data_IF_725170385824
#
_entry.id   IF_725170385824
#
_cell.length_a   1.000
_cell.length_b   1.000
_cell.length_c   1.000
_cell.angle_alpha   90.00
_cell.angle_beta   90.00
_cell.angle_gamma   90.00
#
_symmetry.space_group_name_H-M   'P 1'
#
loop_
_entity.id
_entity.type
_entity.pdbx_description
1 polymer ?
#
# COMPACT_ATOMS: atom_id res chain seq x y z
N UNK A 1 -17.84 -1.53 11.16
CA UNK A 1 -17.54 -0.80 10.05
C UNK A 1 -17.78 -1.22 8.12
N UNK A 2 -18.69 -1.58 7.38
CA UNK A 2 -18.32 -1.97 6.14
C UNK A 2 -17.93 -1.45 4.88
N UNK A 3 -16.80 -1.72 4.44
CA UNK A 3 -16.35 -1.03 3.12
C UNK A 3 -16.78 -2.25 2.12
N UNK A 4 -17.57 -1.63 1.02
CA UNK A 4 -17.59 -2.31 -0.35
C UNK A 4 -16.57 -2.29 -1.67
N UNK A 5 -16.36 -3.47 -2.04
CA UNK A 5 -15.48 -3.69 -2.95
C UNK A 5 -15.97 -3.56 -4.39
N UNK A 6 -16.08 -2.52 -5.13
CA UNK A 6 -16.30 -2.24 -6.37
C UNK A 6 -14.96 -1.90 -7.37
N UNK A 7 -13.70 -2.05 -7.19
CA UNK A 7 -13.15 -2.16 -8.36
C UNK A 7 -12.81 -0.73 -8.64
N UNK A 8 -13.13 0.73 -8.08
CA UNK A 8 -13.21 1.60 -8.63
C UNK A 8 -13.03 2.78 -8.03
N UNK A 9 -13.36 2.98 -6.71
CA UNK A 9 -13.78 3.80 -5.68
C UNK A 9 -12.45 3.34 -4.42
N UNK A 10 -11.80 2.97 -4.18
CA UNK A 10 -10.56 2.44 -2.82
C UNK A 10 -10.20 3.75 -2.76
N UNK A 11 -9.80 4.66 -1.78
CA UNK A 11 -8.16 5.77 -1.45
C UNK A 11 -7.15 4.60 -0.71
N UNK A 12 -5.94 5.36 -0.70
CA UNK A 12 -4.91 5.30 0.05
C UNK A 12 -5.16 4.96 1.50
N UNK A 13 -5.98 5.87 1.97
CA UNK A 13 -6.53 5.84 3.48
C UNK A 13 -7.50 4.77 3.79
N UNK A 14 -8.36 4.37 3.24
CA UNK A 14 -9.12 3.21 3.16
C UNK A 14 -8.10 2.05 3.37
N UNK A 15 -7.17 2.13 2.45
CA UNK A 15 -6.35 0.70 2.15
C UNK A 15 -5.67 0.65 3.39
N UNK A 16 -5.24 1.54 4.16
CA UNK A 16 -4.24 1.60 5.37
C UNK A 16 -5.59 1.50 6.35
N UNK A 17 -5.95 2.12 6.36
CA UNK A 17 -7.33 1.95 7.59
C UNK A 17 -7.75 0.08 7.95
N UNK A 18 -7.76 -0.39 6.58
CA UNK A 18 -7.96 -1.79 6.71
C UNK A 18 -6.95 -2.84 7.10
N UNK A 19 -5.44 -2.17 5.99
CA UNK A 19 -4.14 -3.17 6.67
C UNK A 19 -3.88 -2.50 8.22
N UNK A 20 -4.04 -2.12 8.32
CA UNK A 20 -3.31 -1.18 10.07
C UNK A 20 -4.80 -2.14 11.23
N UNK A 21 -6.02 -1.95 10.79
CA UNK A 21 -6.95 -2.83 12.16
C UNK A 21 -6.56 -4.09 11.74
N UNK A 22 -7.23 -4.57 13.08
CA UNK A 22 -7.46 -5.75 13.78
C UNK A 22 -8.55 -6.63 12.43
N UNK A 23 -8.15 -8.05 12.43
CA UNK A 23 -9.48 -8.68 12.18
C UNK A 23 -11.18 -8.20 12.14
N UNK A 24 -11.74 -8.95 11.02
CA UNK A 24 -13.29 -8.42 11.78
C UNK A 24 -13.82 -6.88 12.22
N UNK A 25 -12.60 -6.04 12.43
CA UNK A 25 -12.95 -4.75 12.44
C UNK A 25 -13.63 -3.58 11.31
N UNK A 26 -13.17 -4.32 9.82
CA UNK A 26 -13.50 -3.71 8.86
C UNK A 26 -13.84 -4.76 8.25
N UNK A 27 -15.47 -4.51 7.80
CA UNK A 27 -15.84 -6.10 6.81
C UNK A 27 -15.98 -5.78 5.58
N UNK A 28 -15.19 -6.35 4.80
CA UNK A 28 -15.14 -5.86 3.85
C UNK A 28 -15.96 -6.69 3.10
N UNK A 29 -16.99 -6.45 1.73
CA UNK A 29 -17.72 -7.31 0.73
C UNK A 29 -17.62 -6.75 -0.56
N UNK A 30 -18.15 -7.72 -1.50
CA UNK A 30 -17.93 -7.39 -3.37
C UNK A 30 -19.06 -6.86 -3.05
N UNK A 31 -19.04 -6.08 -4.66
CA UNK A 31 -20.10 -5.27 -4.71
C UNK A 31 -20.85 -6.33 -6.01
N UNK A 32 -22.41 -5.89 -5.50
CA UNK A 32 -22.87 -6.85 -6.90
C UNK A 32 -22.53 -6.23 -8.57
N UNK A 33 -22.26 -5.03 -8.86
CA UNK A 33 -21.86 -4.59 -9.87
C UNK A 33 -20.18 -5.45 -9.85
N UNK A 34 -19.59 -5.18 -9.25
CA UNK A 34 -18.27 -6.08 -9.20
C UNK A 34 -18.59 -8.05 -9.60
N UNK A 35 -19.67 -8.36 -8.93
CA UNK A 35 -19.59 -10.06 -9.39
C UNK A 35 -20.21 -10.21 -10.48
N UNK A 36 -20.99 -9.12 -11.19
CA UNK A 36 -21.26 -8.88 -12.62
C UNK A 36 -20.49 -8.92 -13.32
N UNK A 37 -20.00 -8.23 -13.00
CA UNK A 37 -18.32 -7.84 -14.49
C UNK A 37 -17.39 -8.59 -14.29
N UNK A 38 -17.23 -9.58 -13.14
CA UNK A 38 -16.18 -10.57 -13.32
C UNK A 38 -17.14 -12.18 -13.92
N UNK A 39 -18.25 -12.37 -13.45
CA UNK A 39 -18.97 -12.78 -13.82
C UNK A 39 -18.96 -13.04 -15.55
N UNK A 40 -19.18 -11.85 -16.32
CA UNK A 40 -19.22 -11.51 -17.99
C UNK A 40 -17.28 -11.91 -18.13
N UNK A 41 -16.45 -11.41 -17.74
CA UNK A 41 -15.04 -11.64 -18.53
C UNK A 41 -14.86 -13.27 -18.58
N UNK A 42 -15.41 -13.88 -17.07
CA UNK A 42 -15.12 -15.18 -16.62
C UNK A 42 -15.97 -15.95 -17.93
N UNK A 43 -16.84 -15.65 -18.52
CA UNK A 43 -17.60 -16.23 -19.40
C UNK A 43 -16.65 -16.38 -20.24
N UNK A 44 -15.82 -14.77 -21.15
CA UNK A 44 -15.36 -15.12 -22.27
C UNK A 44 -14.15 -16.27 -22.04
N UNK A 45 -13.24 -15.94 -21.04
CA UNK A 45 -12.38 -16.62 -20.41
C UNK A 45 -12.24 -18.35 -20.67
N UNK A 46 -14.03 -18.88 -20.01
CA UNK A 46 -14.30 -19.63 -20.26
C UNK A 46 -15.03 -20.34 -21.34
N UNK A 47 -15.15 -20.19 -22.56
CA UNK A 47 -15.32 -20.21 -23.69
C UNK A 47 -14.19 -20.26 -24.71
N UNK A 48 -13.17 -19.65 -24.51
CA UNK A 48 -11.61 -19.91 -25.14
C UNK A 48 -10.97 -20.95 -25.04
N UNK A 49 -10.96 -21.01 -23.21
CA UNK A 49 -10.75 -22.70 -23.03
C UNK A 49 -10.75 -23.89 -23.19
N UNK A 50 -12.18 -23.72 -23.65
CA UNK A 50 -12.70 -25.02 -24.25
C UNK A 50 -13.42 -25.32 -25.62
N UNK A 51 -12.98 -24.27 -26.67
CA UNK A 51 -13.47 -24.24 -27.84
C UNK A 51 -12.06 -24.38 -28.63
N UNK A 52 -12.06 -25.30 -29.42
CA UNK A 52 -10.79 -26.18 -30.17
C UNK A 52 -10.36 -24.79 -31.13
N UNK A 53 -11.20 -24.18 -31.85
CA UNK A 53 -11.00 -23.18 -32.82
C UNK A 53 -11.00 -21.93 -32.22
N UNK A 54 -10.32 -21.96 -30.88
CA UNK A 54 -10.25 -20.51 -30.34
C UNK A 54 -9.26 -19.99 -30.57
N UNK A 55 -9.08 -18.62 -30.50
CA UNK A 55 -8.36 -17.07 -30.43
C UNK A 55 -6.75 -18.28 -29.57
N UNK A 56 -5.66 -17.85 -29.89
CA UNK A 56 -4.23 -18.04 -28.82
C UNK A 56 -4.32 -16.76 -27.97
N UNK A 57 -4.48 -17.09 -26.73
CA UNK A 57 -4.63 -15.97 -25.35
C UNK A 57 -3.75 -16.72 -24.71
N UNK A 58 -2.40 -15.82 -24.45
CA UNK A 58 -1.65 -15.63 -23.27
C UNK A 58 -1.97 -16.18 -21.99
N UNK A 59 -1.81 -17.26 -21.45
CA UNK A 59 -1.77 -17.52 -20.17
C UNK A 59 -3.48 -18.56 -19.76
N UNK A 60 -4.21 -18.24 -21.24
CA UNK A 60 -5.11 -19.03 -21.27
C UNK A 60 -5.30 -20.31 -21.88
N UNK A 61 -4.99 -20.65 -22.91
CA UNK A 61 -4.15 -21.82 -23.28
C UNK A 61 -3.08 -21.70 -24.48
N UNK A 62 -2.14 -21.19 -23.67
CA UNK A 62 -0.72 -21.04 -24.05
C UNK A 62 -0.11 -21.39 -22.84
N UNK A 63 1.34 -21.35 -23.12
CA UNK A 63 2.23 -20.98 -21.46
C UNK A 63 2.80 -19.62 -21.43
N UNK A 64 3.68 -19.35 -20.68
CA UNK A 64 4.05 -18.15 -20.12
C UNK A 64 5.36 -18.26 -20.52
N UNK A 65 5.57 -16.61 -20.33
CA UNK A 65 7.22 -16.36 -21.08
C UNK A 65 7.70 -16.85 -22.32
N UNK A 66 8.32 -17.21 -21.83
CA UNK A 66 9.06 -18.06 -23.47
C UNK A 66 8.45 -18.78 -24.15
N UNK A 67 7.81 -19.47 -23.09
CA UNK A 67 6.94 -20.58 -23.42
C UNK A 67 5.17 -19.57 -24.30
N UNK A 68 5.17 -18.40 -24.30
CA UNK A 68 4.02 -17.68 -24.87
C UNK A 68 3.51 -19.04 -26.37
N UNK A 69 4.09 -19.16 -27.04
CA UNK A 69 4.03 -19.69 -28.54
C UNK A 69 3.41 -21.12 -28.29
N UNK A 70 3.39 -21.61 -26.79
CA UNK A 70 3.14 -23.43 -26.89
C UNK A 70 1.40 -23.28 -26.66
N UNK A 71 1.06 -23.95 -27.28
CA UNK A 71 -0.77 -24.17 -27.43
C UNK A 71 -0.48 -24.94 -25.89
N UNK A 72 -1.81 -24.95 -24.87
CA UNK A 72 -2.12 -25.96 -23.75
C UNK A 72 -3.12 -26.15 -23.72
N UNK A 73 -3.57 -27.32 -23.32
CA UNK A 73 -4.60 -27.88 -23.23
C UNK A 73 -5.65 -27.50 -21.40
N UNK A 74 -6.68 -27.85 -21.47
CA UNK A 74 -7.39 -27.19 -20.72
C UNK A 74 -7.02 -28.23 -19.19
N UNK A 75 -6.98 -29.59 -19.53
CA UNK A 75 -6.49 -30.52 -18.09
C UNK A 75 -4.84 -29.76 -18.07
N UNK A 76 -4.19 -29.40 -18.63
CA UNK A 76 -3.09 -28.84 -18.48
C UNK A 76 -2.67 -27.42 -17.85
N UNK A 77 -4.05 -26.34 -18.38
CA UNK A 77 -3.73 -24.61 -18.17
C UNK A 77 -4.34 -24.87 -16.60
N UNK A 78 -4.75 -25.84 -15.59
CA UNK A 78 -4.97 -25.93 -14.42
C UNK A 78 -4.18 -26.40 -13.96
N UNK A 79 -3.27 -27.05 -14.07
CA UNK A 79 -1.92 -27.69 -13.55
C UNK A 79 -0.43 -26.43 -13.57
N UNK A 80 -0.70 -25.64 -15.18
CA UNK A 80 0.08 -24.88 -15.34
C UNK A 80 -0.10 -23.64 -14.57
N UNK A 81 -1.42 -23.10 -14.41
CA UNK A 81 -1.70 -21.87 -13.21
C UNK A 81 -1.12 -22.37 -11.44
N UNK A 82 -0.92 -23.91 -11.26
CA UNK A 82 -0.23 -24.11 -9.84
C UNK A 82 1.11 -23.98 -10.39
N UNK A 83 1.65 -24.44 -11.50
CA UNK A 83 3.47 -24.80 -11.42
C UNK A 83 3.56 -22.94 -11.56
N UNK A 84 3.35 -21.78 -11.79
CA UNK A 84 3.44 -20.68 -12.25
C UNK A 84 3.15 -19.86 -10.85
N UNK A 85 2.03 -20.34 -9.79
CA UNK A 85 2.22 -19.64 -8.33
C UNK A 85 3.90 -20.28 -7.88
N UNK A 86 3.72 -22.14 -7.81
CA UNK A 86 5.05 -22.43 -6.90
C UNK A 86 6.38 -22.11 -7.43
N UNK A 87 6.51 -22.13 -8.66
CA UNK A 87 7.67 -21.26 -9.51
C UNK A 87 8.29 -19.85 -9.44
N UNK A 88 7.17 -19.18 -9.04
CA UNK A 88 7.32 -17.93 -8.92
C UNK A 88 7.59 -17.36 -6.96
N UNK A 89 7.32 -18.32 -6.15
CA UNK A 89 7.53 -18.09 -4.73
C UNK A 89 8.83 -18.12 -4.66
N UNK A 90 9.92 -17.54 -4.96
CA UNK A 90 11.41 -17.40 -4.76
C UNK A 90 12.06 -15.95 -3.83
N UNK A 91 10.81 -15.79 -3.38
CA UNK A 91 11.19 -14.72 -2.30
C UNK A 91 11.91 -15.14 -1.62
N UNK A 92 12.81 -14.00 -0.88
CA UNK A 92 14.26 -14.05 0.27
C UNK A 92 13.91 -12.97 1.19
N UNK A 93 14.86 -12.86 2.25
CA UNK A 93 14.91 -12.06 3.50
C UNK A 93 14.19 -11.56 3.98
N UNK A 94 14.19 -11.77 5.32
CA UNK A 94 13.11 -11.79 6.27
C UNK A 94 11.49 -12.14 5.89
N UNK A 95 10.45 -11.51 6.22
CA UNK A 95 9.38 -11.17 5.74
C UNK A 95 8.34 -9.78 5.73
N UNK A 96 7.90 -9.01 4.96
CA UNK A 96 7.05 -8.48 5.55
C UNK A 96 5.87 -7.87 6.00
N UNK A 97 5.78 -6.93 7.07
CA UNK A 97 4.64 -6.91 7.90
C UNK A 97 3.46 -6.94 7.74
N UNK A 98 2.70 -7.06 8.55
CA UNK A 98 1.91 -7.89 8.60
C UNK A 98 -0.07 -6.80 7.24
N UNK A 99 0.34 -5.66 7.74
CA UNK A 99 -0.02 -4.20 7.42
C UNK A 99 0.21 -4.60 5.60
N UNK A 100 1.74 -4.50 5.26
CA UNK A 100 1.90 -4.33 3.82
C UNK A 100 1.68 -5.68 2.96
N UNK A 101 0.65 -6.78 3.27
CA UNK A 101 0.52 -7.91 2.99
C UNK A 101 -0.86 -7.98 3.01
N UNK A 102 -1.58 -7.32 4.25
CA UNK A 102 -3.17 -7.05 3.86
C UNK A 102 -3.51 -6.09 2.98
N UNK A 103 -2.51 -5.18 2.84
CA UNK A 103 -2.80 -3.92 1.71
C UNK A 103 -2.80 -4.26 0.87
N UNK A 104 -1.57 -5.13 0.16
CA UNK A 104 -1.38 -6.01 -0.95
C UNK A 104 -2.95 -6.99 -1.68
N UNK A 105 -2.92 -7.75 -0.74
CA UNK A 105 -4.42 -8.49 -0.56
C UNK A 105 -5.41 -7.55 -1.27
N UNK A 106 -5.96 -6.56 -0.41
CA UNK A 106 -7.05 -5.34 -0.67
C UNK A 106 -6.65 -5.13 -2.28
N UNK A 107 -5.78 -4.42 -2.53
CA UNK A 107 -5.48 -4.11 -3.62
C UNK A 107 -6.02 -4.84 -4.98
N UNK A 108 -4.87 -5.90 -4.66
CA UNK A 108 -5.14 -7.47 -5.34
C UNK A 108 -6.48 -7.81 -5.88
N UNK A 109 -7.57 -7.51 -4.54
CA UNK A 109 -9.03 -8.00 -4.66
C UNK A 109 -9.43 -6.84 -5.04
N UNK A 110 -9.23 -5.56 -5.04
CA UNK A 110 -10.02 -4.60 -5.55
C UNK A 110 -9.30 -4.16 -7.36
N UNK A 111 -8.51 -4.83 -8.11
CA UNK A 111 -8.22 -4.52 -8.97
C UNK A 111 -8.75 -5.82 -9.89
N UNK A 112 -8.72 -6.54 -9.33
CA UNK A 112 -9.86 -7.98 -9.40
C UNK A 112 -11.11 -7.51 -10.00
N UNK A 113 -11.49 -6.63 -8.74
CA UNK A 113 -13.09 -6.47 -8.91
C UNK A 113 -13.03 -5.76 -10.05
N UNK A 114 -12.60 -5.35 -10.48
CA UNK A 114 -12.97 -4.16 -11.67
C UNK A 114 -13.58 -5.37 -12.92
N UNK A 115 -13.25 -6.56 -13.16
CA UNK A 115 -13.80 -7.21 -14.18
C UNK A 115 -13.30 -7.36 -15.00
N UNK A 116 -12.17 -7.34 -15.54
CA UNK A 116 -10.90 -7.31 -16.88
C UNK A 116 -9.86 -8.48 -16.63
N UNK A 117 -10.00 -9.03 -15.82
CA UNK A 117 -8.92 -10.67 -15.39
C UNK A 117 -9.35 -11.81 -15.58
N UNK A 118 -10.75 -11.75 -15.85
CA UNK A 118 -11.37 -13.33 -15.98
C UNK A 118 -10.95 -13.95 -15.30
N UNK A 119 -11.40 -14.04 -13.92
CA UNK A 119 -10.97 -14.71 -12.77
C UNK A 119 -12.69 -15.25 -12.39
N UNK A 120 -12.78 -16.23 -11.37
CA UNK A 120 -14.27 -16.42 -10.62
C UNK A 120 -14.33 -15.43 -9.58
N UNK A 121 -15.67 -15.16 -9.34
CA UNK A 121 -16.16 -14.42 -8.46
C UNK A 121 -15.15 -15.08 -6.89
N UNK A 122 -15.25 -16.88 -6.89
CA UNK A 122 -14.36 -17.30 -5.71
C UNK A 122 -13.29 -16.57 -5.17
N UNK A 123 -12.67 -16.54 -6.70
CA UNK A 123 -11.25 -16.03 -6.48
C UNK A 123 -11.12 -14.67 -5.60
N UNK A 124 -11.90 -13.44 -5.53
CA UNK A 124 -11.80 -12.25 -5.30
C UNK A 124 -12.44 -12.45 -4.16
N UNK A 125 -13.80 -13.46 -3.68
CA UNK A 125 -14.33 -12.95 -2.06
C UNK A 125 -13.39 -14.00 -1.33
N UNK A 126 -12.64 -14.95 -1.90
CA UNK A 126 -11.48 -15.35 -1.05
C UNK A 126 -10.57 -15.18 -0.05
N UNK A 127 -9.73 -14.17 -1.22
CA UNK A 127 -8.74 -12.99 -0.76
C UNK A 127 -9.59 -11.93 0.00
N UNK A 128 -11.03 -11.72 -0.09
CA UNK A 128 -11.33 -10.99 1.19
C UNK A 128 -11.63 -11.63 2.30
N UNK A 129 -12.29 -12.63 1.96
CA UNK A 129 -12.59 -13.50 3.50
C UNK A 129 -11.32 -13.61 4.15
N UNK A 130 -10.02 -14.11 3.39
CA UNK A 130 -9.00 -13.92 4.20
C UNK A 130 -8.91 -12.99 5.24
N UNK A 131 -8.62 -11.54 4.63
CA UNK A 131 -8.72 -10.43 4.91
C UNK A 131 -9.72 -10.18 6.19
N UNK A 132 -11.15 -10.64 6.05
CA UNK A 132 -12.03 -10.51 7.27
C UNK A 132 -11.81 -11.15 8.27
N UNK A 133 -11.34 -12.59 8.28
CA UNK A 133 -11.09 -13.66 9.24
C UNK A 133 -9.57 -13.77 9.97
N UNK A 134 -8.93 -12.56 8.91
CA UNK A 134 -7.13 -12.41 9.40
C UNK A 134 -6.19 -13.82 8.96
N UNK A 135 -6.30 -13.90 8.17
CA UNK A 135 -5.17 -14.98 7.20
C UNK A 135 -4.55 -14.04 6.56
N UNK A 136 -2.91 -13.74 7.32
CA UNK A 136 -2.70 -12.98 6.22
C UNK A 136 -1.26 -13.75 5.75
N UNK A 137 -0.82 -14.34 4.44
CA UNK A 137 0.46 -14.81 3.92
C UNK A 137 1.82 -14.29 4.98
N UNK A 138 3.12 -15.14 4.88
CA UNK A 138 4.05 -14.79 4.91
C UNK A 138 4.51 -14.59 3.91
N UNK A 139 5.45 -13.39 3.62
CA UNK A 139 5.62 -12.75 2.37
C UNK A 139 7.04 -12.20 2.69
N UNK A 140 8.18 -12.96 1.84
CA UNK A 140 9.64 -12.33 1.99
C UNK A 140 9.83 -11.04 1.34
N UNK A 141 10.49 -10.48 1.97
CA UNK A 141 10.94 -9.11 1.30
C UNK A 141 11.63 -8.66 0.14
N UNK A 142 12.57 -9.56 -0.44
CA UNK A 142 12.97 -9.46 -1.60
C UNK A 142 12.99 -10.85 -2.78
N UNK A 143 13.15 -10.30 -3.98
CA UNK A 143 12.64 -11.25 -4.95
C UNK A 143 11.34 -10.56 -6.22
N UNK A 144 10.92 -9.24 -5.83
CA UNK A 144 10.11 -8.51 -6.86
C UNK A 144 11.12 -7.60 -7.85
N UNK A 145 11.58 -7.17 -9.00
CA UNK A 145 11.81 -6.05 -9.69
C UNK A 145 10.88 -4.98 -10.94
N UNK A 146 10.03 -4.94 -9.72
CA UNK A 146 8.85 -3.87 -10.52
C UNK A 146 8.13 -4.57 -11.74
N UNK A 147 8.38 -5.55 -12.06
CA UNK A 147 7.27 -6.16 -13.44
C UNK A 147 6.11 -6.91 -13.32
N UNK A 148 5.18 -6.46 -11.98
CA UNK A 148 3.92 -7.32 -12.10
C UNK A 148 4.14 -7.83 -10.76
N UNK A 149 5.21 -7.70 -9.62
CA UNK A 149 4.90 -8.18 -8.40
C UNK A 149 4.60 -9.95 -7.99
N UNK A 150 5.44 -10.44 -8.95
CA UNK A 150 5.02 -11.75 -9.12
C UNK A 150 5.86 -12.64 -8.26
N UNK A 151 7.01 -12.74 -7.69
CA UNK A 151 7.07 -13.41 -6.13
C UNK A 151 6.64 -12.34 -5.02
N UNK A 152 6.39 -11.42 -4.31
CA UNK A 152 5.34 -11.39 -3.33
C UNK A 152 3.71 -11.77 -3.48
N UNK A 153 3.19 -11.69 -4.85
CA UNK A 153 1.76 -11.66 -4.87
C UNK A 153 1.71 -13.51 -5.04
N UNK A 154 2.68 -14.42 -5.76
CA UNK A 154 2.74 -15.60 -5.51
C UNK A 154 3.20 -15.64 -4.18
N UNK A 155 3.10 -15.32 -3.40
CA UNK A 155 3.86 -15.93 -1.92
C UNK A 155 2.37 -15.93 -1.01
N UNK A 156 1.45 -14.69 -1.85
CA UNK A 156 -0.25 -14.58 -0.92
C UNK A 156 -0.47 -16.09 -1.87
N UNK A 157 -0.72 -15.81 -2.77
CA UNK A 157 -1.79 -16.98 -3.82
C UNK A 157 -1.44 -18.41 -3.63
N UNK A 158 -0.06 -18.55 -2.80
CA UNK A 158 0.10 -20.26 -2.95
C UNK A 158 -0.66 -20.68 -1.23
N UNK A 159 -1.07 -19.38 -0.60
CA UNK A 159 -1.88 -20.04 0.55
C UNK A 159 -3.11 -20.60 0.30
N UNK A 160 -4.03 -19.88 0.01
CA UNK A 160 -5.59 -20.15 -0.44
C UNK A 160 -5.51 -21.19 -1.61
N UNK A 161 -4.56 -21.04 -2.62
CA UNK A 161 -4.89 -22.30 -3.90
C UNK A 161 -4.47 -23.59 -3.59
N UNK A 162 -4.77 -24.48 -4.38
CA UNK A 162 -4.55 -26.01 -4.55
C UNK A 162 -4.18 -26.50 -5.73
N UNK A 163 -3.69 -27.70 -5.08
CA UNK A 163 -3.14 -28.44 -6.86
C UNK A 163 -4.51 -28.86 -6.80
N UNK A 164 -4.45 -29.14 -8.27
CA UNK A 164 -5.70 -29.96 -8.97
C UNK A 164 -5.72 -30.65 -9.22
N UNK A 165 -4.26 -32.01 -9.38
CA UNK A 165 -4.40 -33.29 -9.23
C UNK A 165 -4.97 -33.83 -7.56
N UNK A 166 -6.34 -34.71 -8.21
CA UNK A 166 -6.75 -35.69 -7.39
C UNK A 166 -5.99 -36.53 -6.16
N UNK A 167 -4.86 -36.79 -6.47
CA UNK A 167 -3.98 -37.80 -5.54
C UNK A 167 -2.98 -36.98 -4.66
N UNK A 168 -3.19 -35.24 -4.91
CA UNK A 168 -2.38 -34.32 -4.74
C UNK A 168 -3.48 -33.81 -3.12
N UNK A 169 -4.40 -33.92 -3.59
CA UNK A 169 -6.08 -33.24 -2.63
C UNK A 169 -6.51 -34.53 -2.04
N UNK A 170 -5.89 -35.44 -2.07
CA UNK A 170 -6.69 -36.74 -1.56
C UNK A 170 -5.73 -36.92 0.16
N UNK A 171 -4.25 -36.40 -0.64
CA UNK A 171 -3.45 -36.05 0.97
C UNK A 171 -3.53 -34.71 1.47
N UNK A 172 -4.18 -33.72 1.62
CA UNK A 172 -4.56 -32.83 1.82
C UNK A 172 -5.68 -33.00 2.37
N UNK A 173 -6.81 -33.42 2.40
CA UNK A 173 -7.72 -34.09 3.00
C UNK A 173 -7.12 -35.18 4.45
N UNK A 174 -6.24 -35.96 4.29
CA UNK A 174 -5.87 -36.66 5.20
C UNK A 174 -4.98 -35.82 5.97
N UNK A 175 -4.43 -34.89 6.05
CA UNK A 175 -3.76 -33.45 6.67
C UNK A 175 -4.84 -33.06 7.68
N UNK A 176 -5.82 -32.62 7.16
CA UNK A 176 -6.81 -31.93 7.34
C UNK A 176 -7.45 -32.86 8.67
N UNK A 177 -7.84 -33.89 8.69
CA UNK A 177 -8.50 -34.79 9.25
C UNK A 177 -7.37 -35.53 10.76
N UNK A 178 -6.04 -35.42 10.15
CA UNK A 178 -5.04 -35.12 11.13
C UNK A 178 -5.15 -34.33 12.23
N UNK A 179 -5.05 -32.99 11.57
CA UNK A 179 -4.79 -31.41 12.46
C UNK A 179 -6.34 -31.54 13.21
N UNK A 180 -7.18 -31.94 12.86
CA UNK A 180 -8.56 -31.67 13.27
C UNK A 180 -8.26 -33.17 15.07
N UNK A 181 -7.48 -34.11 14.44
CA UNK A 181 -7.62 -34.73 15.78
C UNK A 181 -6.40 -34.71 16.51
N UNK A 182 -5.73 -33.42 16.38
CA UNK A 182 -4.80 -32.66 17.22
C UNK A 182 -3.94 -33.09 17.27
N UNK A 183 -3.24 -34.66 16.07
CA UNK A 183 -2.94 -35.47 15.96
C UNK A 183 -0.94 -34.70 15.10
N UNK A 184 0.07 -35.48 15.29
CA UNK A 184 1.39 -34.88 14.67
C UNK A 184 1.89 -35.37 13.78
N UNK A 185 2.15 -34.71 12.63
CA UNK A 185 2.18 -34.81 11.01
C UNK A 185 3.79 -35.58 10.71
N UNK A 186 3.75 -36.23 10.12
CA UNK A 186 5.01 -37.13 10.09
C UNK A 186 5.30 -36.66 8.68
N UNK A 187 6.78 -36.67 8.64
CA UNK A 187 7.95 -36.08 7.69
C UNK A 187 8.05 -35.72 6.49
N UNK A 188 6.87 -37.03 5.60
CA UNK A 188 6.77 -37.03 4.01
C UNK A 188 5.83 -36.41 4.14
N UNK A 189 4.66 -36.20 5.03
CA UNK A 189 3.71 -35.10 4.71
C UNK A 189 4.21 -33.47 4.65
N UNK A 190 5.06 -33.14 5.32
CA UNK A 190 6.04 -32.13 4.99
C UNK A 190 6.28 -30.98 3.26
N UNK A 191 6.00 -31.99 2.84
CA UNK A 191 6.52 -31.24 1.39
C UNK A 191 4.58 -30.60 1.07
N UNK A 192 3.82 -31.11 1.47
CA UNK A 192 2.14 -30.76 0.69
C UNK A 192 1.94 -29.19 1.70
N UNK A 193 2.57 -29.37 3.30
CA UNK A 193 2.69 -28.09 3.80
C UNK A 193 3.45 -27.39 3.51
N UNK A 194 5.17 -26.96 2.92
CA UNK A 194 5.90 -26.50 2.91
C UNK A 194 5.18 -25.90 1.28
N UNK A 195 4.71 -26.90 0.63
CA UNK A 195 3.93 -26.21 -0.82
C UNK A 195 2.44 -25.26 -0.59
N UNK A 196 1.82 -25.39 0.62
CA UNK A 196 1.34 -24.41 0.71
C UNK A 196 1.32 -22.92 1.04
N UNK A 197 2.63 -22.99 1.42
CA UNK A 197 3.16 -21.42 2.23
C UNK A 197 2.76 -21.48 3.72
N UNK A 198 3.35 -20.21 4.01
CA UNK A 198 3.21 -19.84 5.31
C UNK A 198 2.07 -18.90 5.31
N UNK A 199 1.30 -18.93 6.74
CA UNK A 199 0.44 -17.67 7.18
C UNK A 199 0.11 -17.28 8.65
N UNK A 200 -0.02 -16.24 8.98
CA UNK A 200 -0.18 -15.89 10.23
C UNK A 200 -2.38 -16.08 10.26
N UNK A 201 -2.29 -16.47 11.15
CA UNK A 201 -3.59 -16.13 11.61
C UNK A 201 -3.74 -15.64 12.71
N UNK A 202 -5.08 -14.39 13.11
CA UNK A 202 -5.23 -13.54 13.86
C UNK A 202 -6.32 -14.46 14.60
N UNK A 203 -6.01 -14.47 15.86
CA UNK A 203 -7.22 -15.18 16.71
C UNK A 203 -6.91 -14.63 18.52
N UNK A 204 -8.08 -13.47 18.61
CA UNK A 204 -8.19 -13.64 19.76
C UNK A 204 -7.19 -12.16 20.62
N UNK A 205 -6.33 -11.65 19.31
CA UNK A 205 -5.48 -10.05 19.97
C UNK A 205 -4.09 -10.71 19.19
N UNK A 206 -4.07 -12.48 18.86
CA UNK A 206 -2.71 -12.68 18.76
C UNK A 206 -2.31 -13.32 17.49
N UNK A 207 -1.07 -13.74 16.93
CA UNK A 207 -0.95 -13.81 15.43
C UNK A 207 -0.28 -14.99 15.74
N UNK A 208 -0.14 -16.37 15.19
CA UNK A 208 -0.35 -17.58 15.37
C UNK A 208 0.35 -17.74 13.67
N UNK A 209 1.69 -18.43 13.32
CA UNK A 209 2.22 -18.85 12.30
C UNK A 209 1.89 -20.54 12.26
N UNK A 210 1.64 -20.53 10.86
CA UNK A 210 1.20 -21.77 10.93
C UNK A 210 1.50 -22.27 9.04
N UNK A 211 0.93 -23.49 8.88
CA UNK A 211 0.87 -23.40 7.28
C UNK A 211 -0.51 -22.85 6.86
N UNK A 212 -0.40 -22.22 5.23
CA UNK A 212 -1.10 -22.03 4.70
C UNK A 212 -2.11 -22.94 4.53
N UNK A 213 -2.42 -24.04 4.67
CA UNK A 213 -3.30 -25.32 5.05
C UNK A 213 -3.89 -25.16 6.10
N UNK A 214 -3.02 -25.24 7.25
CA UNK A 214 -3.72 -24.67 8.63
C UNK A 214 -4.34 -23.30 8.90
N UNK A 215 -4.32 -22.29 8.61
CA UNK A 215 -4.42 -20.92 8.62
C UNK A 215 -5.81 -21.27 7.57
N UNK A 216 -5.86 -21.39 6.41
CA UNK A 216 -7.09 -21.74 5.56
C UNK A 216 -7.97 -22.24 6.53
N UNK A 217 -8.02 -23.56 7.22
CA UNK A 217 -8.92 -24.65 7.60
C UNK A 217 -8.85 -23.98 9.17
N UNK A 218 -8.79 -23.44 9.63
CA UNK A 218 -9.10 -22.99 10.84
C UNK A 218 -9.67 -21.49 11.18
N UNK A 219 -9.45 -20.77 10.04
CA UNK A 219 -10.31 -19.58 9.26
C UNK A 219 -11.41 -19.76 9.10
N UNK A 220 -12.20 -21.12 8.78
CA UNK A 220 -13.11 -22.13 7.98
C UNK A 220 -13.26 -21.24 6.12
N UNK A 221 -12.08 -21.55 5.46
CA UNK A 221 -12.22 -20.88 4.13
C UNK A 221 -11.34 -22.04 3.63
N UNK A 222 -12.41 -22.76 2.62
CA UNK A 222 -12.13 -23.49 1.70
C UNK A 222 -10.67 -22.93 0.41
N UNK A 223 -9.49 -23.62 0.43
CA UNK A 223 -9.03 -23.48 -0.64
C UNK A 223 -8.85 -23.68 -1.75
N UNK A 224 -8.85 -23.45 -2.87
CA UNK A 224 -9.49 -23.29 -4.59
C UNK A 224 -8.47 -23.88 -5.45
N UNK A 225 -8.88 -24.69 -6.37
CA UNK A 225 -7.94 -25.59 -7.21
C UNK A 225 -8.45 -23.95 -8.30
N UNK A 226 -7.39 -23.64 -9.07
CA UNK A 226 -7.43 -22.44 -9.96
C UNK A 226 -7.87 -22.87 -11.72
N UNK A 227 -8.43 -22.29 -11.83
CA UNK A 227 -8.97 -22.56 -13.42
C UNK A 227 -7.85 -21.98 -14.36
N UNK A 228 -8.08 -21.89 -15.78
CA UNK A 228 -7.30 -21.24 -16.99
C UNK A 228 -7.37 -19.90 -16.66
N UNK A 229 -6.45 -19.20 -16.53
CA UNK A 229 -5.98 -17.78 -16.41
C UNK A 229 -6.13 -17.12 -15.19
N UNK A 230 -6.59 -17.79 -13.89
CA UNK A 230 -5.94 -17.18 -12.68
C UNK A 230 -5.10 -17.58 -12.01
N UNK A 231 -4.09 -18.06 -12.38
CA UNK A 231 -2.70 -18.14 -11.71
C UNK A 231 -2.05 -16.83 -11.74
N UNK A 232 -1.90 -16.72 -13.11
CA UNK A 232 -1.27 -15.16 -13.84
C UNK A 232 -2.56 -14.25 -13.06
N UNK A 233 -3.36 -14.14 -12.92
CA UNK A 233 -4.28 -12.90 -12.86
C UNK A 233 -3.97 -13.31 -11.21
N UNK A 234 -3.79 -13.99 -10.68
CA UNK A 234 -3.11 -13.41 -9.79
C UNK A 234 -1.91 -13.05 -8.81
N UNK A 235 -0.73 -13.33 -10.01
CA UNK A 235 0.65 -12.70 -9.81
C UNK A 235 0.81 -11.72 -10.37
N UNK A 236 0.07 -12.08 -11.34
CA UNK A 236 0.64 -10.53 -12.33
C UNK A 236 -0.10 -8.85 -12.10
N UNK A 237 0.31 -7.90 -11.56
CA UNK A 237 0.36 -6.67 -11.62
C UNK A 237 1.15 -5.94 -10.12
N UNK A 238 1.05 -4.91 -10.34
CA UNK A 238 1.48 -3.90 -9.48
C UNK A 238 0.52 -3.81 -8.14
N UNK A 239 -0.47 -4.71 -7.82
CA UNK A 239 -1.00 -4.87 -6.07
C UNK A 239 -0.40 -5.03 -5.45
N UNK A 240 1.14 -5.40 -4.77
CA UNK A 240 1.79 -5.74 -3.63
C UNK A 240 2.89 -4.25 -3.57
N UNK A 241 3.21 -3.35 -4.23
CA UNK A 241 3.93 -2.39 -4.78
C UNK A 241 3.47 -1.39 -4.42
N UNK A 242 2.36 -1.13 -5.33
CA UNK A 242 0.71 -0.58 -4.71
C UNK A 242 0.08 -0.44 -3.53
N UNK A 243 0.20 -1.35 -2.62
CA UNK A 243 -0.29 -1.57 -1.22
C UNK A 243 0.40 -1.30 -0.75
N UNK A 244 2.05 -1.27 -0.99
CA UNK A 244 2.81 -0.86 0.29
C UNK A 244 2.99 1.23 0.12
N UNK A 245 3.06 1.29 -1.08
CA UNK A 245 2.61 2.64 -1.33
C UNK A 245 1.39 3.18 -0.57
N UNK A 246 0.57 2.73 -0.81
CA UNK A 246 -0.81 3.02 0.42
C UNK A 246 -0.43 3.78 1.64
N UNK A 247 0.25 2.52 2.36
CA UNK A 247 0.90 3.03 3.79
C UNK A 247 1.58 4.15 3.65
N UNK A 248 3.06 4.36 2.63
CA UNK A 248 3.66 5.37 2.88
C UNK A 248 2.79 6.24 3.01
N UNK A 249 1.69 6.73 1.65
CA UNK A 249 0.95 8.20 1.46
C UNK A 249 0.17 8.14 2.80
N UNK A 250 -0.41 6.97 3.39
CA UNK A 250 -0.69 7.33 5.09
C UNK A 250 -0.18 7.85 5.73
N UNK A 251 0.86 7.37 6.01
CA UNK A 251 1.94 7.86 7.03
C UNK A 251 2.61 9.73 6.56
N UNK A 252 2.98 9.29 5.36
CA UNK A 252 3.34 10.72 5.00
C UNK A 252 2.33 11.60 5.36
N UNK A 253 1.22 11.60 5.10
CA UNK A 253 -0.11 12.61 4.97
C UNK A 253 -0.08 12.75 6.49
N UNK A 254 0.08 11.88 7.63
CA UNK A 254 0.50 12.14 9.10
C UNK A 254 1.09 12.69 9.36
N UNK A 255 2.29 12.52 8.57
CA UNK A 255 3.75 13.51 9.43
C UNK A 255 3.68 14.96 8.88
N UNK A 256 2.97 15.57 7.55
CA UNK A 256 2.66 16.68 6.87
C UNK A 256 1.62 16.75 7.56
N UNK A 257 0.53 17.04 7.97
CA UNK A 257 -0.23 17.37 8.70
C UNK A 257 0.34 18.16 10.29
N UNK A 258 1.08 16.70 10.69
CA UNK A 258 1.94 17.27 11.95
C UNK A 258 3.00 18.33 11.75
N UNK A 259 3.69 18.41 10.72
CA UNK A 259 4.79 18.98 10.74
C UNK A 259 4.66 20.31 10.49
N UNK A 260 3.39 21.08 10.72
CA UNK A 260 2.96 23.01 10.39
C UNK A 260 2.59 23.02 12.00
N UNK A 261 1.86 21.84 12.37
CA UNK A 261 1.69 22.55 14.11
C UNK A 261 3.36 22.18 14.75
N UNK A 262 4.12 21.09 14.60
CA UNK A 262 5.65 20.78 15.23
C UNK A 262 6.08 22.20 14.78
N UNK A 263 6.09 22.66 13.69
CA UNK A 263 6.61 24.22 13.39
C UNK A 263 6.27 25.60 14.18
N UNK A 264 5.00 25.45 14.49
CA UNK A 264 4.75 26.39 14.84
C UNK A 264 4.73 26.49 16.31
N UNK A 265 4.97 25.28 17.10
CA UNK A 265 5.67 25.25 18.63
C UNK A 265 6.74 25.77 18.61
N UNK A 266 7.89 25.46 17.10
CA UNK A 266 9.24 25.54 17.29
C UNK A 266 9.27 27.26 17.32
N UNK A 267 7.81 27.95 16.39
CA UNK A 267 8.25 29.43 16.35
C UNK A 267 7.99 30.16 17.65
N UNK A 268 6.92 29.47 18.42
CA UNK A 268 6.44 29.93 19.48
C UNK A 268 7.74 29.88 20.58
N UNK A 269 8.49 28.91 20.55
CA UNK A 269 9.67 28.87 21.60
C UNK A 269 10.80 29.74 20.91
N UNK A 270 10.98 29.72 19.88
CA UNK A 270 12.14 30.98 19.29
C UNK A 270 11.50 32.36 19.00
N UNK A 271 10.17 32.68 19.66
CA UNK A 271 9.84 33.79 19.70
C UNK A 271 9.47 34.51 17.97
N UNK A 272 9.22 33.64 16.80
CA UNK A 272 9.50 33.72 15.94
C UNK A 272 8.63 34.91 14.96
N UNK A 273 8.94 36.13 14.51
CA UNK A 273 8.41 36.75 13.21
C UNK A 273 6.96 36.38 12.50
N UNK A 274 5.74 36.66 12.52
CA UNK A 274 4.83 36.23 11.74
C UNK A 274 4.75 36.14 10.51
N UNK A 275 5.53 37.80 9.98
CA UNK A 275 5.35 38.02 8.66
C UNK A 275 5.19 37.14 7.24
N UNK A 276 6.66 36.29 7.17
CA UNK A 276 7.03 35.24 6.37
C UNK A 276 5.36 34.47 6.26
N UNK A 277 4.53 34.34 7.04
CA UNK A 277 3.35 33.73 6.65
C UNK A 277 2.09 34.80 6.43
N UNK A 278 2.15 35.83 6.07
CA UNK A 278 1.13 36.93 5.81
C UNK A 278 0.45 36.72 4.35
N UNK A 279 -0.88 36.97 4.29
CA UNK A 279 -1.40 36.59 3.01
C UNK A 279 -0.77 37.61 2.07
N UNK A 280 -0.95 38.96 2.47
CA UNK A 280 0.31 39.62 1.32
C UNK A 280 1.13 39.03 0.89
N UNK A 281 2.06 38.55 1.91
CA UNK A 281 3.25 38.23 0.99
C UNK A 281 3.20 36.76 0.16
N UNK A 282 2.43 35.71 1.08
CA UNK A 282 2.48 34.71 0.52
C UNK A 282 1.64 34.46 -1.15
N UNK A 283 0.33 35.70 -0.98
CA UNK A 283 -0.30 35.27 -2.55
C UNK A 283 0.63 36.09 -3.43
N UNK A 284 1.93 36.67 -3.57
CA UNK A 284 3.10 37.47 -4.07
C UNK A 284 3.49 36.08 -5.20
N UNK A 285 3.65 34.92 -4.52
CA UNK A 285 3.76 33.71 -4.99
C UNK A 285 3.13 32.39 -4.79
N UNK A 286 2.07 32.19 -5.41
CA UNK A 286 0.98 31.56 -5.12
C UNK A 286 0.79 30.07 -5.42
N UNK A 287 1.68 29.47 -4.75
CA UNK A 287 1.97 27.97 -4.73
C UNK A 287 0.73 27.75 -3.84
N UNK A 288 -0.29 26.48 -4.25
CA UNK A 288 -1.19 25.97 -3.26
C UNK A 288 -0.68 25.05 -1.89
N UNK A 289 0.42 24.56 -2.42
CA UNK A 289 1.20 24.23 -0.66
C UNK A 289 1.48 25.19 0.39
N UNK A 290 2.10 26.38 -0.75
CA UNK A 290 2.92 27.50 0.20
C UNK A 290 1.65 28.10 0.36
N UNK A 291 0.66 28.46 0.33
CA UNK A 291 -0.75 29.22 0.92
C UNK A 291 -1.49 28.28 1.84
N UNK A 292 -1.70 26.90 1.39
CA UNK A 292 -1.99 26.04 2.55
C UNK A 292 -1.09 26.04 3.91
N UNK A 293 -0.29 26.37 3.63
CA UNK A 293 1.21 25.83 4.84
C UNK A 293 0.84 27.33 5.96
N UNK A 294 1.24 28.52 5.17
CA UNK A 294 0.66 29.84 5.62
C UNK A 294 -0.67 30.10 6.34
N UNK A 295 -1.61 29.68 6.05
CA UNK A 295 -2.89 29.66 6.69
C UNK A 295 -3.17 28.67 7.41
N UNK A 296 -2.24 27.77 7.75
CA UNK A 296 -2.42 26.69 8.69
C UNK A 296 -1.15 27.16 9.92
N UNK A 297 -0.12 27.59 9.70
CA UNK A 297 0.74 28.40 10.60
C UNK A 297 0.19 29.66 11.27
N UNK A 298 -0.45 30.53 10.58
CA UNK A 298 -1.43 31.81 10.87
C UNK A 298 -2.61 31.21 11.37
N UNK A 299 -3.23 30.06 11.63
CA UNK A 299 -4.34 29.77 12.17
C UNK A 299 -3.62 29.38 13.76
N UNK A 300 -2.41 28.36 13.79
CA UNK A 300 -2.15 27.79 15.11
C UNK A 300 -1.62 29.10 15.83
N UNK A 301 -0.71 30.09 14.91
CA UNK A 301 -0.25 30.98 16.13
C UNK A 301 -1.63 32.19 16.37
N UNK A 302 -2.73 32.14 15.93
CA UNK A 302 -3.75 33.54 15.94
C UNK A 302 -3.75 33.78 17.46
N UNK A 303 -3.83 33.06 18.21
CA UNK A 303 -3.56 33.55 20.18
C UNK A 303 -3.02 33.00 20.62
N UNK A 304 -1.13 33.34 20.04
CA UNK A 304 -0.12 33.42 20.64
C UNK A 304 0.70 34.10 21.37
N UNK A 305 0.62 34.85 22.30
CA UNK A 305 1.22 35.78 22.98
C UNK A 305 3.24 35.73 22.83
N UNK A 306 2.98 34.34 22.40
CA UNK A 306 4.59 34.00 22.14
C UNK A 306 5.70 34.45 20.85
N UNK A 307 5.08 34.46 19.94
CA UNK A 307 5.51 35.20 18.32
C UNK A 307 5.26 36.65 18.35
N UNK A 308 5.55 37.57 17.43
CA UNK A 308 5.86 38.69 16.79
C UNK A 308 4.80 38.88 15.61
N UNK A 309 3.43 38.98 16.23
CA UNK A 309 2.59 39.16 14.84
C UNK A 309 2.98 40.18 13.63
N UNK A 310 2.43 39.91 12.65
CA UNK A 310 2.39 40.85 11.29
C UNK A 310 2.08 42.26 11.69
N UNK A 311 1.15 42.85 12.68
CA UNK A 311 0.55 43.78 13.11
C UNK A 311 1.81 44.85 13.57
N UNK A 312 2.10 43.97 14.78
CA UNK A 312 3.67 44.75 15.18
C UNK A 312 4.21 45.06 14.70
N UNK A 313 4.90 44.08 13.33
CA UNK A 313 6.24 44.19 12.76
C UNK A 313 5.88 45.43 11.82
N UNK A 314 4.65 45.72 10.84
CA UNK A 314 4.61 46.49 10.39
C UNK A 314 3.76 47.86 10.80
N UNK A 315 3.75 48.27 12.07
CA UNK A 315 3.64 49.28 12.79
C UNK A 315 4.68 49.86 13.30
N UNK A 316 5.40 49.02 13.16
CA UNK A 316 6.99 49.36 14.12
C UNK A 316 7.82 50.41 12.89
N UNK A 317 8.39 51.46 13.55
CA UNK A 317 9.17 52.66 12.42
C UNK A 317 10.88 51.72 13.03
N UNK A 318 10.82 51.02 13.77
CA UNK A 318 12.31 50.47 14.25
C UNK A 318 11.97 49.16 14.41
N UNK A 319 11.63 47.84 13.58
CA UNK A 319 11.98 46.49 14.23
C UNK A 319 13.24 46.01 14.54
N UNK A 320 14.34 46.28 14.41
CA UNK A 320 15.00 45.96 14.72
C UNK A 320 15.43 46.46 16.45
N UNK A 321 15.05 47.55 16.61
CA UNK A 321 15.15 48.56 17.97
C UNK A 321 13.88 47.49 19.20
N UNK A 322 12.51 47.23 18.33
CA UNK A 322 11.94 47.01 19.11
C UNK A 322 11.28 45.13 19.56
N UNK A 323 12.48 44.27 18.36
CA UNK A 323 12.24 43.20 18.75
C UNK A 323 13.49 42.36 18.90
N UNK A 324 14.65 43.05 18.56
CA UNK A 324 16.40 42.78 18.56
C UNK A 324 16.24 41.81 17.21
N UNK A 325 15.53 41.92 16.41
CA UNK A 325 15.48 40.93 14.51
C UNK A 325 14.89 41.73 13.50
N UNK A 326 15.42 42.03 12.48
CA UNK A 326 14.70 42.20 11.42
C UNK A 326 14.12 40.82 10.60
N UNK A 327 14.73 40.16 10.85
CA UNK A 327 14.43 38.77 10.00
C UNK A 327 14.58 37.08 11.00
N UNK A 328 14.00 36.37 10.95
CA UNK A 328 14.10 35.36 11.22
C UNK A 328 15.25 33.99 10.24
N UNK A 329 16.18 32.94 10.83
CA UNK A 329 16.74 32.35 9.87
C UNK A 329 15.92 31.51 9.19
N UNK A 330 16.34 30.98 7.91
CA UNK A 330 15.64 29.98 6.86
C UNK A 330 14.91 29.16 7.20
N UNK A 331 15.61 28.11 8.29
CA UNK A 331 14.43 27.01 8.87
C UNK A 331 13.15 27.52 9.39
N UNK A 332 13.36 28.83 9.77
CA UNK A 332 11.67 29.44 10.14
C UNK A 332 11.18 30.34 8.91
N UNK A 333 11.48 31.07 8.21
CA UNK A 333 11.44 32.25 7.89
C UNK A 333 10.60 31.35 6.33
N UNK A 334 11.47 30.31 6.23
CA UNK A 334 11.08 29.63 4.61
C UNK A 334 9.96 28.12 4.98
N UNK A 335 9.61 27.74 6.32
CA UNK A 335 8.66 27.28 6.38
C UNK A 335 7.47 27.01 5.06
N UNK A 336 6.79 28.02 5.02
CA UNK A 336 5.75 27.63 4.13
C UNK A 336 6.46 27.53 2.03
N UNK A 337 7.12 27.35 2.02
CA UNK A 337 8.08 27.14 0.80
C UNK A 337 8.26 25.84 0.70
N UNK A 338 8.95 25.77 1.80
CA UNK A 338 9.68 23.60 2.28
C UNK A 338 8.40 23.49 2.15
N UNK A 339 7.45 23.69 3.15
CA UNK A 339 6.20 22.22 4.01
C UNK A 339 5.35 22.54 2.68
N UNK A 340 5.29 23.79 1.36
CA UNK A 340 4.31 24.06 0.74
C UNK A 340 4.68 23.28 -0.64
N UNK A 341 5.73 22.85 -1.14
CA UNK A 341 6.49 22.13 -1.97
C UNK A 341 6.10 20.53 -1.65
N UNK A 342 6.36 20.31 -0.78
CA UNK A 342 6.31 18.34 -0.18
C UNK A 342 4.48 18.60 -0.01
N UNK A 343 4.13 19.31 0.53
CA UNK A 343 2.32 19.23 -0.01
C UNK A 343 1.83 19.23 -1.30
N UNK A 344 2.89 20.10 -2.16
CA UNK A 344 2.31 19.62 -3.47
C UNK A 344 2.66 18.24 -4.33
N UNK A 345 3.94 17.96 -3.82
CA UNK A 345 4.44 16.57 -4.22
C UNK A 345 3.67 15.64 -3.82
N UNK A 346 3.19 15.66 -2.64
CA UNK A 346 2.30 14.32 -1.48
C UNK A 346 1.13 14.40 -2.49
N UNK A 347 0.44 15.65 -2.47
CA UNK A 347 -0.85 15.41 -3.21
C UNK A 347 -0.60 15.08 -4.61
N UNK A 348 -0.01 15.05 -5.37
CA UNK A 348 0.83 14.80 -6.98
C UNK A 348 0.63 12.72 -6.48
N UNK A 349 1.57 12.70 -5.74
CA UNK A 349 1.67 11.20 -5.34
C UNK A 349 0.61 10.56 -4.54
N UNK A 350 -0.29 11.22 -3.54
CA UNK A 350 -1.70 10.34 -3.68
C UNK A 350 -2.76 10.04 -4.81
N UNK A 351 -2.61 11.01 -5.78
CA UNK A 351 -3.52 10.77 -6.74
C UNK A 351 -2.84 10.01 -7.71
N UNK A 352 -1.44 9.59 -7.87
CA UNK A 352 -1.29 8.65 -8.83
C UNK A 352 -1.49 7.22 -7.84
N UNK A 353 -1.16 7.30 -7.29
CA UNK A 353 -1.48 6.21 -6.26
C UNK A 353 -2.75 5.51 -6.13
N UNK A 354 -4.11 6.43 -5.68
CA UNK A 354 -5.18 6.12 -5.97
C UNK A 354 -5.64 5.99 -7.76
N UNK A 355 -5.70 5.97 -8.51
CA UNK A 355 -5.39 5.67 -9.78
C UNK A 355 -5.28 4.38 -9.79
N UNK A 356 -3.65 3.89 -9.18
CA UNK A 356 -3.04 2.88 -9.84
C UNK A 356 -3.87 1.64 -8.76
N UNK A 357 -4.02 1.87 -7.67
CA UNK A 357 -4.98 0.58 -6.65
C UNK A 357 -6.36 0.83 -7.51
N UNK A 358 -7.13 1.23 -8.30
CA UNK A 358 -8.43 1.36 -9.39
C UNK A 358 -7.98 1.14 -10.59
N UNK A 359 -6.86 0.56 -11.05
CA UNK A 359 -6.36 0.20 -12.20
C UNK A 359 -6.52 -1.21 -12.50
N UNK A 360 -6.62 -1.34 -13.74
CA UNK A 360 -6.51 -3.29 -14.27
C UNK A 360 -5.02 -3.44 -14.84
N UNK A 361 -3.84 -4.08 -13.94
CA UNK A 361 -2.91 -3.86 -13.72
C UNK A 361 -2.42 -5.53 -14.43
N UNK A 362 -3.42 -6.36 -14.81
CA UNK A 362 -2.88 -7.69 -15.71
C UNK A 362 -2.86 -7.73 -16.57
N UNK A 363 -2.66 -8.68 -17.05
CA UNK A 363 -2.52 -9.15 -18.48
C UNK A 363 -2.26 -10.60 -18.74
N UNK A 364 -3.36 -11.05 -20.30
CA UNK A 364 -3.67 -9.79 -20.94
C UNK A 364 -5.12 -9.19 -19.63
N UNK A 365 -6.08 -8.41 -20.87
CA UNK A 365 -7.02 -8.04 -20.10
C UNK A 365 -8.12 -8.47 -20.98
N UNK A 366 -9.59 -8.40 -20.42
CA UNK A 366 -10.44 -9.43 -21.18
C UNK A 366 -11.60 -8.14 -21.49
N UNK A 367 -11.18 -7.55 -22.44
CA UNK A 367 -12.99 -6.46 -22.19
C UNK A 367 -13.80 -6.66 -23.35
N UNK A 368 -14.94 -7.14 -22.53
CA UNK A 368 -16.25 -7.95 -22.79
C UNK A 368 -16.96 -7.31 -23.63
N UNK A 369 -16.93 -5.56 -23.61
CA UNK A 369 -17.66 -5.12 -24.38
C UNK A 369 -16.58 -4.27 -25.86
N UNK A 370 -15.60 -4.78 -26.07
CA UNK A 370 -15.29 -4.68 -27.33
C UNK A 370 -15.77 -5.04 -28.37
N UNK A 371 -15.55 -4.31 -29.60
CA UNK A 371 -16.68 -4.40 -30.84
C UNK A 371 -15.42 -5.60 -31.46
N UNK A 372 -14.59 -6.07 -31.65
CA UNK A 372 -13.42 -7.30 -31.75
C UNK A 372 -14.00 -8.73 -31.61
N UNK A 373 -13.64 -9.85 -32.14
CA UNK A 373 -14.10 -10.85 -31.58
C UNK A 373 -13.01 -11.41 -31.30
N UNK A 374 -11.60 -11.15 -30.68
CA UNK A 374 -10.59 -11.47 -29.58
C UNK A 374 -10.96 -10.18 -28.99
N UNK A 375 -11.20 -10.62 -27.36
CA UNK A 375 -11.23 -10.04 -26.63
C UNK A 375 -10.57 -9.75 -25.39
N UNK A 376 -9.22 -10.35 -25.73
CA UNK A 376 -8.02 -10.28 -24.56
C UNK A 376 -7.35 -9.71 -25.51
N UNK A 377 -7.15 -8.60 -24.56
CA UNK A 377 -5.95 -7.83 -25.15
C UNK A 377 -4.15 -7.27 -24.38
N UNK A 378 -3.30 -8.26 -25.11
CA UNK A 378 -1.93 -8.28 -24.49
C UNK A 378 -1.33 -6.72 -24.31
N UNK A 379 -1.05 -6.43 -23.31
CA UNK A 379 -0.31 -5.31 -22.77
C UNK A 379 0.63 -5.34 -21.84
N UNK A 380 1.16 -4.34 -21.46
CA UNK A 380 2.38 -3.84 -20.03
C UNK A 380 1.60 -2.96 -18.68
N UNK A 381 0.28 -3.17 -18.58
CA UNK A 381 -0.34 -2.76 -17.23
C UNK A 381 0.44 -3.35 -16.18
N UNK A 382 0.69 -4.21 -15.72
CA UNK A 382 2.00 -4.62 -15.16
C UNK A 382 2.75 -4.14 -14.39
N UNK A 383 3.20 -3.47 -15.25
CA UNK A 383 4.34 -2.35 -15.10
C UNK A 383 4.37 -1.36 -13.81
N UNK A 384 5.11 -1.72 -13.17
CA UNK A 384 5.03 -0.59 -11.55
C UNK A 384 6.15 0.29 -11.76
N UNK A 385 6.15 1.36 -12.73
CA UNK A 385 6.77 2.48 -12.90
C UNK A 385 6.41 3.52 -12.13
N UNK A 386 5.10 3.64 -12.64
CA UNK A 386 4.34 4.65 -12.15
C UNK A 386 4.32 4.63 -10.41
N UNK A 387 4.23 3.33 -9.86
CA UNK A 387 4.68 3.48 -7.97
C UNK A 387 6.01 3.58 -8.19
N UNK A 388 6.83 3.24 -8.59
CA UNK A 388 8.53 3.74 -8.58
C UNK A 388 8.23 5.03 -8.50
N UNK A 389 8.44 5.72 -9.53
CA UNK A 389 8.61 7.03 -9.54
C UNK A 389 7.50 8.24 -8.77
N UNK A 390 6.60 7.93 -7.85
CA UNK A 390 6.12 8.68 -7.34
C UNK A 390 6.46 8.20 -5.70
N UNK A 391 6.99 6.99 -5.41
CA UNK A 391 7.72 7.15 -4.05
C UNK A 391 9.25 7.42 -4.28
N UNK A 392 10.23 7.72 -5.08
CA UNK A 392 10.88 8.32 -5.44
C UNK A 392 10.84 10.15 -5.07
N UNK A 393 9.17 10.13 -5.29
CA UNK A 393 9.62 12.13 -4.82
C UNK A 393 8.67 11.95 -3.59
N UNK A 394 7.83 10.63 -3.44
CA UNK A 394 7.43 10.91 -1.91
C UNK A 394 9.03 10.86 -0.93
N UNK A 395 10.05 10.04 -1.40
CA UNK A 395 10.91 9.97 -0.75
C UNK A 395 11.87 11.02 -0.30
N UNK A 396 11.61 11.94 -1.51
CA UNK A 396 12.33 12.94 -2.01
C UNK A 396 11.42 14.43 -0.63
N UNK A 397 10.65 14.49 -1.03
CA UNK A 397 9.33 15.29 -0.44
C UNK A 397 9.71 15.06 1.72
N UNK A 398 10.06 14.04 1.78
CA UNK A 398 9.86 13.53 3.31
C UNK A 398 11.28 14.24 3.65
N UNK A 399 12.45 13.07 2.92
CA UNK A 399 13.34 14.13 2.95
C UNK A 399 13.38 15.30 3.71
N UNK A 400 13.51 16.18 2.36
CA UNK A 400 13.38 17.85 2.88
C UNK A 400 12.48 18.43 4.34
N UNK A 401 11.61 17.75 4.22
CA UNK A 401 10.74 17.98 5.43
C UNK A 401 11.38 17.52 6.56
N UNK A 402 11.90 16.36 6.76
CA UNK A 402 12.84 16.09 7.81
C UNK A 402 13.86 16.77 8.21
N UNK A 403 14.58 17.37 6.95
CA UNK A 403 15.79 18.43 7.25
C UNK A 403 15.66 19.45 7.61
N UNK A 404 14.37 20.28 6.74
CA UNK A 404 14.29 21.94 7.75
C UNK A 404 13.61 21.08 9.41
N UNK A 405 13.40 20.29 9.45
CA UNK A 405 12.73 19.70 11.10
C UNK A 405 13.97 20.19 11.99
N UNK A 406 14.85 18.92 11.55
CA UNK A 406 16.54 18.72 11.94
C UNK A 406 17.18 20.30 12.00
N UNK A 407 17.09 21.52 11.57
CA UNK A 407 17.63 22.35 11.33
C UNK A 407 16.45 23.62 12.79
N UNK A 408 15.73 23.59 12.42
CA UNK A 408 14.72 23.85 14.01
C UNK A 408 15.29 22.98 15.21
N UNK A 409 15.26 21.95 15.03
CA UNK A 409 16.07 20.83 16.13
C UNK A 409 17.33 21.62 16.75
N UNK A 410 18.05 21.85 15.70
CA UNK A 410 19.53 22.37 16.03
C UNK A 410 19.30 23.80 16.83
N UNK A 411 18.61 24.81 16.14
CA UNK A 411 18.46 25.95 17.10
C UNK A 411 17.36 25.71 18.03
N UNK A 412 16.84 24.98 18.59
CA UNK A 412 16.68 24.96 20.11
C UNK A 412 17.69 24.38 21.02
N UNK A 413 18.40 23.63 20.68
CA UNK A 413 19.40 23.47 21.12
C UNK A 413 20.56 23.89 21.78
N UNK A 414 20.76 24.81 20.32
CA UNK A 414 22.41 25.67 20.52
C UNK A 414 22.15 26.86 20.80
N UNK A 415 22.68 27.66 22.01
CA UNK A 415 23.07 28.69 22.88
C UNK A 415 23.18 29.79 21.62
N UNK A 416 23.29 29.99 20.76
CA UNK A 416 23.70 31.15 19.93
C UNK A 416 22.94 31.27 18.78
N UNK A 417 22.00 30.50 18.80
CA UNK A 417 20.41 30.56 17.94
C UNK A 417 19.16 30.20 18.62
N UNK A 418 18.99 30.29 19.91
CA UNK A 418 17.40 29.37 20.57
C UNK A 418 16.92 30.66 21.48
N UNK A 419 17.53 31.94 21.05
CA UNK A 419 16.76 32.77 21.35
C UNK A 419 16.09 33.22 22.79
N UNK A 420 17.80 32.44 23.63
CA UNK A 420 17.44 32.80 24.93
C UNK A 420 17.20 31.51 26.12
N UNK A 421 16.83 30.29 25.26
CA UNK A 421 16.35 29.14 25.95
C UNK A 421 17.60 28.77 26.84
N UNK A 422 17.50 28.15 28.00
CA UNK A 422 18.73 26.86 28.25
C UNK A 422 19.62 26.28 26.93
N UNK A 423 20.67 26.06 26.80
CA UNK A 423 21.73 25.00 25.76
C UNK A 423 20.99 23.83 26.42
N UNK A 424 20.65 22.71 25.29
CA UNK A 424 20.46 21.80 25.27
C UNK A 424 18.85 21.67 25.81
N UNK A 425 18.32 22.64 26.37
CA UNK A 425 17.30 22.75 26.90
C UNK A 425 17.11 21.99 28.19
N UNK A 426 18.15 22.70 29.07
CA UNK A 426 18.93 21.91 30.37
C UNK A 426 17.85 22.50 31.31
N UNK A 427 17.76 21.91 32.25
CA UNK A 427 16.55 22.46 33.65
C UNK A 427 17.57 22.80 34.26
N UNK A 428 17.92 24.45 34.76
CA UNK A 428 18.59 25.32 35.34
C UNK A 428 19.38 24.75 36.33
N UNK A 429 19.04 23.89 37.17
CA UNK A 429 19.90 22.70 38.11
C UNK A 429 21.06 21.96 37.89
N UNK A 430 21.39 22.50 37.02
CA UNK A 430 22.86 21.78 36.18
C UNK A 430 23.07 20.46 36.73
N UNK A 431 22.35 19.70 36.64
CA UNK A 431 22.42 18.07 37.26
C UNK A 431 22.02 17.34 36.21
N UNK A 432 21.68 17.41 34.86
CA UNK A 432 20.95 16.89 33.64
C UNK A 432 21.78 17.39 32.84
N UNK A 433 22.13 16.53 31.71
CA UNK A 433 22.99 17.07 29.84
C UNK A 433 21.88 17.08 29.16
N UNK A 434 20.16 17.29 29.39
CA UNK A 434 19.26 17.92 28.73
C UNK A 434 18.82 16.71 27.56
N UNK A 435 18.42 17.74 26.34
CA UNK A 435 17.94 16.31 25.12
C UNK A 435 18.87 15.84 24.49
#
# INVERSE_FOLDING_TARGET
MIIEISGRKLTPEAVAKVALSPAGKVRLVLSQDAVQRIKEARKYVNEIATKRNAPVIYGVNTGFGSLAYERVSLNYARLLQRYLITSSCVGVDGFYEREAVRAAMLVRANTLAMGYSGVRVDVVQTLLEMLNRGVTPLVPKKGSVGSGDLAPLAHIAIVFTKDPRKSVQVKEQMILEKLKKGKRLLKEKKFLIKQSGEAFLECDGTLKRMSGIEAMESAGIKRIVLEAKEGLSLVDGSSFSAGLACLAVYRAGTLIKASDKIASLSLEALKALETPFSDELITTRPHIGMIKTAKSIRNNLSSSSLVIHTDQIQNSDNVLKDFGKVQDATSLRCIPQVHGAVKDVFEFVRNKIKTEINSATDNPLIITKSIHKNKAYSGGNFHDEIVGFTMDFLAIAIAELASISERRIYRLLSREANQGLPPYLIDLKGKQKGL
#
